data_IF_209859972656
#
_entry.id   IF_209859972656
#
_cell.length_a   1.000
_cell.length_b   1.000
_cell.length_c   1.000
_cell.angle_alpha   90.00
_cell.angle_beta   90.00
_cell.angle_gamma   90.00
#
_symmetry.space_group_name_H-M   'P 1'
#
loop_
_entity.id
_entity.type
_entity.pdbx_description
1 polymer ?
#
# COMPACT_ATOMS: atom_id res chain seq x y z
N UNK A 1 -22.04 0.91 18.59
CA UNK A 1 -21.26 1.22 17.86
C UNK A 1 -21.32 -0.40 17.16
N UNK A 2 -20.85 -0.05 15.86
CA UNK A 2 -20.88 -1.42 15.23
C UNK A 2 -18.95 -2.08 15.45
N UNK A 3 -18.27 -1.27 15.47
CA UNK A 3 -16.51 -1.48 16.34
C UNK A 3 -15.91 -1.56 17.03
N UNK A 4 -14.99 -2.38 17.71
CA UNK A 4 -14.12 -1.60 18.78
C UNK A 4 -12.83 -1.05 18.56
N UNK A 5 -12.37 -0.91 19.55
CA UNK A 5 -10.61 -0.07 19.79
C UNK A 5 -10.77 0.98 18.77
N UNK A 6 -9.46 0.85 18.33
CA UNK A 6 -8.93 2.47 16.82
C UNK A 6 -9.96 2.40 15.99
N UNK A 7 -10.83 1.34 15.67
CA UNK A 7 -11.39 1.54 14.66
C UNK A 7 -12.54 2.50 15.22
N UNK A 8 -13.27 2.30 16.43
CA UNK A 8 -14.17 3.12 16.99
C UNK A 8 -13.72 4.59 17.24
N UNK A 9 -12.68 4.78 17.80
CA UNK A 9 -12.46 6.32 18.04
C UNK A 9 -12.11 6.92 16.47
N UNK A 10 -12.01 6.12 15.38
CA UNK A 10 -11.96 7.33 14.28
C UNK A 10 -13.48 7.16 13.76
N UNK A 11 -14.32 5.86 13.98
CA UNK A 11 -16.05 5.86 13.28
C UNK A 11 -16.64 6.61 14.47
N UNK A 12 -16.60 6.37 15.97
CA UNK A 12 -17.40 7.06 16.37
C UNK A 12 -17.87 8.81 16.40
N UNK A 13 -17.38 9.66 16.11
CA UNK A 13 -17.48 11.03 15.77
C UNK A 13 -18.22 11.16 14.35
N UNK A 14 -18.03 9.82 13.36
CA UNK A 14 -18.75 10.60 11.76
C UNK A 14 -20.05 9.66 12.28
N UNK A 15 -20.15 8.92 13.17
CA UNK A 15 -21.50 8.39 13.51
C UNK A 15 -22.78 9.41 14.24
N UNK A 16 -21.79 10.05 15.52
CA UNK A 16 -22.49 11.01 16.10
C UNK A 16 -22.77 12.13 14.93
N UNK A 17 -21.86 12.70 14.15
CA UNK A 17 -22.74 13.42 13.18
C UNK A 17 -23.89 13.08 12.36
N UNK A 18 -23.60 12.10 11.77
CA UNK A 18 -24.71 10.96 11.10
C UNK A 18 -26.17 10.93 11.89
N UNK A 19 -26.17 10.79 13.47
CA UNK A 19 -27.06 10.97 13.91
C UNK A 19 -27.61 12.11 14.19
N UNK A 20 -26.47 13.24 14.61
CA UNK A 20 -27.63 14.42 14.35
C UNK A 20 -27.93 14.98 13.00
N UNK A 21 -27.54 14.69 12.22
CA UNK A 21 -27.71 15.22 11.16
C UNK A 21 -29.19 14.25 10.79
N UNK A 22 -29.39 13.23 11.15
CA UNK A 22 -30.79 12.02 10.57
C UNK A 22 -31.04 11.49 9.27
N UNK A 23 -32.26 11.38 8.89
CA UNK A 23 -32.84 10.87 7.78
C UNK A 23 -32.17 9.90 7.66
N UNK A 24 -31.24 9.59 6.39
CA UNK A 24 -30.38 8.07 6.17
C UNK A 24 -29.43 8.10 6.45
N UNK A 25 -28.34 9.33 6.63
CA UNK A 25 -27.07 9.62 7.27
C UNK A 25 -26.96 8.52 8.20
N UNK A 26 -27.45 8.10 9.58
CA UNK A 26 -27.37 7.09 10.31
C UNK A 26 -27.19 5.63 9.89
N UNK A 27 -27.97 5.28 8.76
CA UNK A 27 -28.07 4.13 8.41
C UNK A 27 -26.92 3.71 7.59
N UNK A 28 -26.28 4.95 6.75
CA UNK A 28 -25.33 4.72 5.54
C UNK A 28 -24.04 4.76 5.97
N UNK A 29 -23.77 5.53 7.39
CA UNK A 29 -22.78 5.66 8.11
C UNK A 29 -22.01 4.56 8.73
N UNK A 30 -23.24 3.50 9.63
CA UNK A 30 -22.68 2.54 9.71
C UNK A 30 -22.94 1.38 9.08
N UNK A 31 -23.27 1.38 7.90
CA UNK A 31 -23.12 1.01 6.63
C UNK A 31 -21.45 0.64 6.13
N UNK A 32 -20.86 2.00 5.86
CA UNK A 32 -19.87 2.02 5.61
C UNK A 32 -18.81 1.91 7.17
N UNK A 33 -19.00 1.76 7.95
CA UNK A 33 -18.42 1.32 8.66
C UNK A 33 -18.21 0.34 8.63
N UNK A 34 -18.70 -0.70 8.58
CA UNK A 34 -18.85 -2.53 8.78
C UNK A 34 -17.91 -2.73 7.48
N UNK A 35 -18.25 -2.17 6.28
CA UNK A 35 -17.66 -2.42 5.19
C UNK A 35 -16.09 -1.77 5.02
N UNK A 36 -15.67 -0.98 5.59
CA UNK A 36 -14.33 -0.17 5.54
C UNK A 36 -13.69 -1.26 6.67
N UNK A 37 -14.15 -1.82 8.03
CA UNK A 37 -13.43 -1.99 8.82
C UNK A 37 -13.12 -3.63 8.28
N UNK A 38 -14.34 -4.42 7.79
CA UNK A 38 -13.97 -5.83 7.42
C UNK A 38 -13.10 -5.91 6.19
N UNK A 39 -13.04 -4.60 5.66
CA UNK A 39 -11.89 -4.83 4.18
C UNK A 39 -10.71 -4.34 4.55
N UNK A 40 -10.59 -4.02 5.88
CA UNK A 40 -9.01 -3.45 6.51
C UNK A 40 -8.66 -4.95 7.13
N UNK A 41 -9.39 -5.31 7.64
CA UNK A 41 -9.46 -7.01 8.28
C UNK A 41 -8.65 -8.01 7.35
N UNK A 42 -9.28 -8.34 6.15
CA UNK A 42 -8.87 -8.82 4.98
C UNK A 42 -7.75 -8.16 4.18
N UNK A 43 -8.00 -7.42 3.96
CA UNK A 43 -6.17 -6.45 3.68
C UNK A 43 -4.89 -6.65 4.75
N UNK A 44 -5.51 -6.66 5.95
CA UNK A 44 -4.13 -7.31 6.74
C UNK A 44 -3.89 -8.52 6.80
N UNK A 45 -4.76 -9.62 6.80
CA UNK A 45 -5.19 -11.17 6.98
C UNK A 45 -3.70 -11.31 5.20
N UNK A 46 -4.13 -10.60 4.30
CA UNK A 46 -3.38 -11.00 3.20
C UNK A 46 -1.77 -9.91 2.94
N UNK A 47 -1.57 -9.12 4.08
CA UNK A 47 -0.48 -9.02 3.99
C UNK A 47 0.68 -9.30 4.53
N UNK A 48 0.25 -9.57 5.80
CA UNK A 48 0.34 -10.70 6.68
C UNK A 48 1.06 -11.84 5.93
N UNK A 49 0.13 -12.74 5.45
CA UNK A 49 0.24 -13.98 4.06
C UNK A 49 1.02 -13.78 3.50
N UNK A 50 1.27 -12.55 2.12
CA UNK A 50 2.33 -12.23 1.50
C UNK A 50 3.83 -12.18 2.00
N UNK A 51 4.09 -11.64 3.44
CA UNK A 51 4.99 -11.24 4.01
C UNK A 51 6.07 -12.29 4.45
N UNK A 52 5.04 -13.29 4.92
CA UNK A 52 5.39 -14.65 5.05
C UNK A 52 5.62 -15.27 4.18
N UNK A 53 5.05 -15.43 2.88
CA UNK A 53 5.35 -16.05 1.73
C UNK A 53 7.18 -15.56 1.35
N UNK A 54 7.18 -14.07 1.55
CA UNK A 54 8.72 -13.32 1.23
C UNK A 54 10.12 -14.10 1.98
N UNK A 55 9.42 -14.54 3.84
CA UNK A 55 10.35 -14.69 4.39
C UNK A 55 10.53 -16.77 4.20
N UNK A 56 9.25 -17.47 3.49
CA UNK A 56 9.64 -18.78 3.15
C UNK A 56 10.41 -19.20 1.58
N UNK A 57 10.15 -18.17 1.23
CA UNK A 57 10.60 -17.99 -0.45
C UNK A 57 12.03 -17.92 0.18
N UNK A 58 12.65 -16.84 0.71
CA UNK A 58 14.05 -16.86 1.63
C UNK A 58 14.61 -18.13 1.90
N UNK A 59 13.98 -18.36 2.53
CA UNK A 59 14.79 -20.10 4.11
C UNK A 59 14.95 -21.15 2.57
N UNK A 60 14.04 -21.18 1.21
CA UNK A 60 14.14 -21.96 0.18
C UNK A 60 15.16 -21.74 -0.21
N UNK A 61 15.63 -20.19 -1.11
CA UNK A 61 16.54 -20.01 -1.77
C UNK A 61 18.23 -20.43 -0.90
N UNK A 62 18.07 -19.91 0.40
CA UNK A 62 19.15 -20.16 1.47
C UNK A 62 19.06 -21.61 1.67
N UNK A 63 18.39 -22.23 1.91
CA UNK A 63 18.28 -24.12 1.55
C UNK A 63 18.76 -24.96 0.24
N UNK A 64 18.20 -23.93 -0.66
CA UNK A 64 19.16 -24.41 -2.25
C UNK A 64 20.31 -24.08 -2.66
N UNK A 65 21.60 -23.20 -1.87
CA UNK A 65 22.50 -22.42 -1.96
C UNK A 65 22.11 -21.41 -2.75
N UNK A 66 21.31 -20.61 -2.37
CA UNK A 66 21.26 -18.79 -3.23
C UNK A 66 21.27 -19.05 -4.85
N UNK A 67 20.90 -19.76 -5.53
CA UNK A 67 20.69 -20.66 -6.84
C UNK A 67 20.41 -19.04 -7.51
N UNK A 68 20.97 -18.39 -8.31
CA UNK A 68 20.74 -17.16 -9.01
C UNK A 68 19.01 -16.95 -9.88
N UNK A 69 17.98 -18.37 -10.20
CA UNK A 69 16.69 -18.48 -10.76
C UNK A 69 16.52 -19.70 -10.43
N UNK A 70 16.41 -19.95 -9.27
CA UNK A 70 15.44 -21.50 -9.51
C UNK A 70 13.89 -21.00 -10.48
N UNK A 71 13.48 -22.58 -11.11
CA UNK A 71 12.68 -22.31 -11.69
C UNK A 71 11.46 -22.61 -10.79
N UNK A 72 10.02 -21.85 -11.42
CA UNK A 72 8.69 -21.68 -10.55
C UNK A 72 8.29 -23.09 -9.98
N UNK A 73 8.51 -23.82 -10.37
CA UNK A 73 8.07 -25.56 -9.98
C UNK A 73 8.58 -25.81 -8.92
N UNK A 74 10.04 -25.59 -8.96
CA UNK A 74 10.73 -26.21 -8.19
C UNK A 74 10.89 -25.28 -6.83
N UNK A 75 11.23 -24.09 -6.74
CA UNK A 75 10.55 -23.44 -5.23
C UNK A 75 8.86 -23.76 -5.04
N UNK A 76 8.24 -23.92 -5.82
CA UNK A 76 6.94 -24.30 -5.50
C UNK A 76 6.77 -25.41 -4.86
N UNK A 77 7.84 -26.41 -5.20
CA UNK A 77 8.03 -28.04 -4.49
C UNK A 77 8.29 -27.48 -3.24
N UNK A 78 9.12 -26.58 -2.94
CA UNK A 78 9.79 -26.68 -2.01
C UNK A 78 9.09 -26.05 -0.76
N UNK A 79 8.28 -24.83 -1.22
CA UNK A 79 7.45 -24.53 -0.28
C UNK A 79 5.79 -25.07 -0.10
N UNK A 80 6.06 -26.17 -0.65
CA UNK A 80 4.98 -27.30 -0.69
C UNK A 80 5.41 -27.98 0.73
N UNK A 81 6.81 -28.49 0.59
CA UNK A 81 7.47 -29.55 1.94
C UNK A 81 6.90 -28.89 2.75
N UNK A 82 7.32 -27.68 3.03
CA UNK A 82 7.34 -26.92 4.36
C UNK A 82 5.52 -27.27 5.31
N UNK A 83 5.95 -28.85 6.06
CA UNK A 83 4.51 -28.62 6.61
C UNK A 83 3.95 -27.46 7.73
N UNK A 84 4.71 -26.67 8.29
CA UNK A 84 4.81 -25.90 9.08
C UNK A 84 3.76 -24.49 8.57
N UNK A 85 4.41 -24.61 6.89
CA UNK A 85 3.52 -23.34 6.34
C UNK A 85 1.93 -23.40 5.53
N UNK A 86 1.77 -22.70 5.48
CA UNK A 86 -0.11 -22.51 4.91
C UNK A 86 0.42 -23.35 3.74
N UNK A 87 1.09 -23.42 2.74
CA UNK A 87 1.40 -23.35 1.21
C UNK A 87 0.24 -24.91 0.46
N UNK A 88 0.67 -25.79 1.42
CA UNK A 88 -0.10 -27.13 1.15
C UNK A 88 -1.50 -27.15 1.29
N UNK A 89 -2.18 -25.99 1.92
CA UNK A 89 -3.37 -25.92 2.18
C UNK A 89 -3.90 -24.78 1.23
N UNK A 90 -3.32 -23.78 1.15
CA UNK A 90 -3.45 -22.62 0.30
C UNK A 90 -4.64 -22.49 -0.97
N UNK A 91 -5.83 -22.26 -0.65
CA UNK A 91 -6.89 -22.34 -1.82
C UNK A 91 -7.25 -24.06 -1.55
N UNK A 92 -8.10 -24.59 -2.84
CA UNK A 92 -8.73 -25.65 -2.98
C UNK A 92 -7.26 -26.86 -3.19
N UNK A 93 -6.29 -26.60 -3.77
CA UNK A 93 -5.25 -27.69 -4.74
C UNK A 93 -3.87 -27.56 -3.94
N UNK A 94 -4.09 -26.33 -3.15
CA UNK A 94 -2.37 -25.59 -2.17
C UNK A 94 -2.23 -24.98 -3.19
N UNK A 95 -0.88 -23.71 -2.74
CA UNK A 95 -0.37 -23.05 -3.64
C UNK A 95 -0.02 -23.74 -4.83
N UNK A 96 0.05 -22.93 -5.89
CA UNK A 96 0.05 -22.96 -7.31
C UNK A 96 0.68 -22.06 -8.46
N UNK A 97 1.52 -22.03 -8.93
CA UNK A 97 2.23 -21.32 -10.42
C UNK A 97 1.60 -19.89 -10.33
N UNK A 98 0.24 -20.23 -10.35
CA UNK A 98 -0.76 -18.63 -10.24
C UNK A 98 -0.82 -17.85 -9.46
N UNK A 99 -1.44 -18.79 -8.46
CA UNK A 99 -0.86 -18.20 -6.48
C UNK A 99 -0.08 -17.56 -6.30
N UNK A 100 0.91 -17.96 -6.29
CA UNK A 100 2.50 -17.46 -6.59
C UNK A 100 2.74 -16.24 -7.07
N UNK A 101 2.50 -16.50 -8.09
CA UNK A 101 3.12 -14.93 -9.08
C UNK A 101 2.00 -13.84 -8.48
N UNK A 102 0.49 -14.30 -7.91
CA UNK A 102 -0.39 -13.38 -7.50
C UNK A 102 -0.11 -12.66 -6.82
N UNK A 103 0.86 -13.54 -5.15
CA UNK A 103 1.01 -12.71 -3.79
C UNK A 103 2.74 -11.94 -3.77
N UNK A 104 2.97 -12.31 -4.92
CA UNK A 104 4.10 -11.90 -5.40
C UNK A 104 4.40 -10.71 -6.16
N UNK A 105 2.96 -10.25 -6.82
CA UNK A 105 2.65 -9.05 -8.01
C UNK A 105 3.41 -7.90 -7.09
N UNK A 106 2.75 -7.94 -5.71
CA UNK A 106 2.26 -6.46 -5.32
C UNK A 106 3.74 -6.32 -4.80
N UNK A 107 4.98 -6.94 -4.35
CA UNK A 107 5.96 -6.34 -4.23
C UNK A 107 7.18 -6.31 -5.56
N UNK A 108 6.48 -6.04 -6.73
CA UNK A 108 6.87 -6.12 -7.87
C UNK A 108 7.80 -7.07 -8.64
N UNK A 109 7.28 -8.38 -8.17
CA UNK A 109 7.98 -9.81 -8.18
C UNK A 109 7.38 -10.00 -9.29
N UNK A 110 8.02 -10.79 -10.12
CA UNK A 110 7.33 -12.17 -11.41
C UNK A 110 7.99 -13.09 -12.04
N UNK A 111 7.64 -14.26 -12.51
CA UNK A 111 8.94 -15.05 -13.10
C UNK A 111 9.17 -14.00 -14.15
N UNK A 112 10.12 -14.80 -15.16
CA UNK A 112 10.82 -14.66 -16.69
C UNK A 112 10.62 -16.25 -17.28
N UNK A 113 10.31 -16.19 -18.54
CA UNK A 113 10.90 -17.68 -19.00
C UNK A 113 12.73 -17.17 -19.22
N UNK A 114 13.03 -18.36 -18.69
CA UNK A 114 14.70 -18.75 -18.93
C UNK A 114 14.88 -19.77 -19.74
N UNK A 115 16.23 -19.88 -19.87
CA UNK A 115 16.27 -21.12 -20.95
C UNK A 115 17.69 -21.76 -20.03
N UNK A 116 17.61 -22.88 -19.55
CA UNK A 116 18.44 -23.91 -18.76
C UNK A 116 19.42 -24.93 -19.97
N UNK A 117 20.44 -25.15 -18.57
CA UNK A 117 21.37 -25.94 -19.57
C UNK A 117 20.57 -27.37 -19.84
N UNK A 118 19.50 -27.67 -19.84
CA UNK A 118 18.79 -28.46 -20.38
C UNK A 118 18.00 -28.40 -21.93
N UNK A 119 18.60 -27.23 -22.35
CA UNK A 119 17.88 -26.41 -23.41
C UNK A 119 16.58 -26.07 -23.43
N UNK A 120 16.03 -26.42 -22.01
CA UNK A 120 14.28 -26.22 -22.11
C UNK A 120 14.03 -24.53 -21.79
N UNK A 121 13.45 -24.12 -21.98
CA UNK A 121 12.90 -23.13 -21.46
C UNK A 121 11.56 -23.31 -20.13
N UNK A 122 11.73 -22.58 -19.05
CA UNK A 122 10.97 -22.57 -17.93
C UNK A 122 11.19 -21.32 -17.10
N UNK A 123 9.51 -21.07 -16.65
CA UNK A 123 9.24 -20.00 -15.96
C UNK A 123 9.98 -20.13 -14.10
N UNK A 124 11.08 -18.69 -14.37
CA UNK A 124 11.43 -18.78 -13.35
C UNK A 124 11.83 -17.83 -12.26
N UNK A 125 12.26 -17.28 -11.23
CA UNK A 125 12.46 -15.97 -10.16
C UNK A 125 13.43 -16.01 -10.36
N UNK A 126 13.66 -14.71 -10.45
CA UNK A 126 15.52 -13.96 -10.30
C UNK A 126 15.90 -13.88 -9.10
N UNK A 127 16.30 -14.20 -8.11
CA UNK A 127 16.92 -13.92 -6.74
C UNK A 127 17.11 -12.72 -6.22
N UNK A 128 18.04 -11.56 -7.43
CA UNK A 128 17.92 -10.10 -7.38
C UNK A 128 16.61 -9.29 -7.20
N UNK A 129 15.21 -9.73 -7.81
CA UNK A 129 14.16 -9.46 -7.59
C UNK A 129 13.41 -9.58 -6.10
N UNK A 130 13.94 -10.10 -5.43
CA UNK A 130 13.45 -10.14 -4.05
C UNK A 130 14.42 -9.75 -3.33
N UNK A 131 15.58 -9.11 -3.15
CA UNK A 131 16.37 -8.39 -2.27
C UNK A 131 15.87 -6.84 -1.72
N UNK A 132 14.99 -6.45 -2.38
CA UNK A 132 14.29 -4.95 -1.68
C UNK A 132 12.94 -5.55 -1.08
N UNK A 133 12.13 -6.24 -2.02
CA UNK A 133 11.42 -7.08 -0.70
C UNK A 133 11.82 -7.90 0.76
N UNK A 134 12.94 -8.39 0.24
CA UNK A 134 13.60 -9.09 1.80
C UNK A 134 13.81 -8.07 2.69
N UNK A 135 14.47 -6.63 2.16
CA UNK A 135 15.18 -6.04 3.02
C UNK A 135 14.37 -4.87 3.62
N UNK A 136 13.15 -4.97 3.09
CA UNK A 136 11.60 -4.30 3.62
C UNK A 136 10.66 -5.07 4.51
N UNK A 137 10.76 -6.62 4.41
CA UNK A 137 9.57 -7.03 5.13
C UNK A 137 10.08 -7.90 5.73
N UNK A 138 11.55 -8.23 5.64
CA UNK A 138 11.96 -10.00 5.78
C UNK A 138 13.59 -9.43 6.91
N UNK A 139 13.13 -8.30 8.13
CA UNK A 139 13.99 -7.45 9.13
C UNK A 139 15.07 -9.08 9.63
N UNK A 140 16.32 -8.86 9.85
CA UNK A 140 17.16 -9.83 10.80
C UNK A 140 16.29 -9.41 12.30
N UNK A 141 15.62 -10.73 13.39
CA UNK A 141 15.34 -10.10 14.82
C UNK A 141 16.52 -9.34 15.27
N UNK A 142 17.59 -9.47 15.06
CA UNK A 142 18.88 -8.91 15.16
C UNK A 142 18.86 -7.60 15.00
N UNK A 143 18.19 -7.25 13.77
CA UNK A 143 18.29 -5.66 13.84
C UNK A 143 16.80 -5.01 14.60
N UNK A 144 16.86 -4.11 15.26
CA UNK A 144 15.78 -2.86 15.76
C UNK A 144 15.00 -2.19 14.37
N UNK A 145 14.06 -2.92 14.26
CA UNK A 145 13.55 -2.38 12.95
C UNK A 145 14.33 -0.86 12.67
N UNK A 146 14.27 -0.14 11.73
CA UNK A 146 14.04 1.39 11.58
C UNK A 146 12.28 1.50 11.76
N UNK A 147 12.05 2.24 13.01
CA UNK A 147 10.71 2.68 13.20
C UNK A 147 10.47 3.43 12.09
N UNK A 148 9.03 2.94 11.58
CA UNK A 148 8.88 3.64 10.60
C UNK A 148 8.57 5.48 11.50
N UNK A 149 9.45 6.03 11.00
CA UNK A 149 9.87 7.68 11.64
C UNK A 149 8.14 8.28 11.14
N UNK A 150 7.34 8.40 12.17
CA UNK A 150 6.77 9.13 12.34
C UNK A 150 7.19 10.60 11.65
N UNK A 151 7.56 10.39 10.49
CA UNK A 151 7.98 12.11 9.56
C UNK A 151 6.75 12.95 9.91
N UNK A 152 7.25 13.66 11.09
CA UNK A 152 6.32 14.97 11.71
C UNK A 152 6.23 15.31 10.39
N UNK A 153 4.51 15.50 10.80
CA UNK A 153 4.00 17.13 9.85
C UNK A 153 5.04 18.47 10.36
N UNK A 154 5.77 18.17 10.01
CA UNK A 154 6.93 19.54 9.90
C UNK A 154 5.69 20.73 9.15
N UNK A 155 4.51 21.11 9.82
CA UNK A 155 4.17 22.58 9.77
C UNK A 155 5.25 23.21 9.01
N UNK A 156 5.09 23.72 7.73
CA UNK A 156 6.29 24.73 7.47
C UNK A 156 5.82 25.97 8.37
N UNK A 157 6.46 26.51 9.13
CA UNK A 157 6.65 27.20 10.23
C UNK A 157 6.94 28.82 9.41
N UNK A 158 5.75 29.94 9.86
CA UNK A 158 5.20 30.71 9.09
C UNK A 158 6.55 31.82 8.55
N UNK A 159 6.91 31.88 7.66
CA UNK A 159 8.30 32.86 7.37
C UNK A 159 7.48 34.52 7.68
N UNK A 160 8.27 35.23 8.46
CA UNK A 160 8.16 36.59 8.80
C UNK A 160 7.55 37.64 7.87
N UNK A 161 6.08 38.22 8.13
CA UNK A 161 5.32 39.09 7.22
C UNK A 161 6.57 40.31 6.68
N UNK A 162 7.03 40.70 5.19
CA UNK A 162 7.75 41.46 4.85
C UNK A 162 7.05 42.85 5.24
N UNK A 163 7.65 43.69 5.65
CA UNK A 163 7.33 45.26 5.82
C UNK A 163 6.89 46.06 3.86
N UNK A 164 5.48 46.96 4.38
CA UNK A 164 4.86 47.29 3.12
C UNK A 164 5.52 47.85 2.33
N UNK A 165 4.81 48.05 1.40
CA UNK A 165 5.56 49.04 -0.12
C UNK A 165 5.40 50.40 0.13
N UNK A 166 6.40 51.20 0.49
CA UNK A 166 6.54 53.05 0.39
C UNK A 166 6.73 53.22 -1.18
N UNK A 167 5.43 53.50 -1.68
CA UNK A 167 5.26 54.01 -3.45
C UNK A 167 4.11 54.81 -3.49
N UNK A 168 4.58 56.31 -3.13
CA UNK A 168 3.76 56.97 -4.16
C UNK A 168 3.04 56.56 -5.13
N UNK A 169 1.93 56.84 -5.52
CA UNK A 169 1.37 57.84 -6.82
C UNK A 169 1.22 58.92 -7.02
N UNK A 170 1.65 59.18 -8.37
CA UNK A 170 1.54 60.78 -8.26
C UNK A 170 -0.16 60.90 -9.19
N UNK A 171 -0.38 62.14 -8.95
CA UNK A 171 -1.88 62.48 -9.29
C UNK A 171 -1.95 63.22 -10.73
N UNK A 172 -2.99 62.91 -11.16
CA UNK A 172 -3.95 63.48 -12.41
C UNK A 172 -3.38 63.83 -13.87
N UNK A 173 -4.35 63.93 -14.47
CA UNK A 173 -5.63 64.13 -14.80
C UNK A 173 -6.26 63.96 -15.54
N UNK A 174 -7.92 64.31 -15.38
CA UNK A 174 -8.80 63.27 -16.49
C UNK A 174 -9.11 63.70 -17.43
N UNK A 175 -9.64 62.72 -18.74
CA UNK A 175 -10.70 63.24 -19.36
C UNK A 175 -11.75 61.77 -20.05
N UNK A 176 -12.71 62.56 -19.68
CA UNK A 176 -13.75 60.65 -19.98
C UNK A 176 -13.41 61.18 -21.70
N UNK A 177 -15.47 60.84 -22.33
CA UNK A 177 -16.80 60.60 -21.51
C UNK A 177 -17.29 59.53 -21.79
N UNK A 178 -18.04 59.49 -21.05
CA UNK A 178 -19.44 58.41 -20.78
C UNK A 178 -20.50 58.06 -22.44
N UNK A 179 -20.83 57.14 -22.17
CA UNK A 179 -21.94 57.08 -23.26
C UNK A 179 -23.18 57.59 -23.54
N UNK A 180 -24.67 57.08 -23.64
CA UNK A 180 -24.66 55.98 -24.98
C UNK A 180 -25.69 56.82 -25.63
N UNK A 181 -26.61 55.86 -27.17
CA UNK A 181 -27.47 56.89 -27.57
C UNK A 181 -28.89 55.91 -27.51
N UNK A 182 -29.70 56.05 -27.47
CA UNK A 182 -31.75 55.26 -27.18
C UNK A 182 -31.71 54.89 -29.03
N UNK A 183 -32.20 53.67 -28.65
CA UNK A 183 -32.94 53.60 -30.02
C UNK A 183 -34.21 53.53 -29.44
N UNK A 184 -35.00 54.24 -30.73
CA UNK A 184 -36.85 54.47 -31.12
C UNK A 184 -37.24 53.12 -31.17
#
# INVERSE_FOLDING_TARGET
>A
MPVEDRAADTWEPLVIIADLAGGHWPSRARAACLAMTRNEVVQDEQTTLKTRLLRDVRRVFEQEGNKEAPRSQDLLAALLQDAEAPWAEYGTKGLNAYHLANLLRDFGISPANRRFENGRQAKAYARNQFFDAWARYCPDPAQPAPTADEAALARPTHGKPPAPPSGTLPIGPPSGPAGPKPTR
#
